data_IF_341532854188
#
_entry.id   IF_341532854188
#
_cell.length_a   1.000
_cell.length_b   1.000
_cell.length_c   1.000
_cell.angle_alpha   90.00
_cell.angle_beta   90.00
_cell.angle_gamma   90.00
#
_symmetry.space_group_name_H-M   'P 1'
#
loop_
_entity.id
_entity.type
_entity.pdbx_description
1 polymer ?
#
# COMPACT_ATOMS: atom_id res chain seq x y z
N UNK A 1 32.49 -18.19 42.26
CA UNK A 1 33.34 -18.36 41.34
C UNK A 1 32.20 -19.26 40.44
N UNK A 2 32.14 -19.36 39.28
CA UNK A 2 32.77 -18.65 37.93
C UNK A 2 31.52 -18.29 37.00
N UNK A 3 32.05 -16.99 36.66
CA UNK A 3 30.91 -16.06 35.56
C UNK A 3 31.36 -17.19 34.20
N UNK A 4 29.85 -17.76 33.37
CA UNK A 4 30.19 -17.99 31.93
C UNK A 4 29.92 -16.74 31.23
N UNK A 5 31.08 -16.00 30.37
CA UNK A 5 30.63 -15.72 29.33
C UNK A 5 30.13 -15.74 28.21
N UNK A 6 29.02 -15.39 27.53
CA UNK A 6 28.87 -14.67 25.84
C UNK A 6 28.83 -15.77 24.99
N UNK A 7 28.31 -15.73 23.96
CA UNK A 7 28.38 -15.93 22.62
C UNK A 7 27.10 -15.48 21.59
N UNK A 8 26.77 -14.81 21.95
CA UNK A 8 24.99 -14.51 20.66
C UNK A 8 25.90 -14.41 19.18
N UNK A 9 25.31 -15.58 18.53
CA UNK A 9 26.14 -15.29 17.18
C UNK A 9 24.35 -14.59 16.72
N UNK A 10 24.34 -13.52 15.96
CA UNK A 10 23.68 -12.77 15.42
C UNK A 10 24.48 -12.40 13.89
N UNK A 11 23.98 -13.75 13.16
CA UNK A 11 24.13 -13.89 11.24
C UNK A 11 23.15 -12.76 10.72
N UNK A 12 23.24 -11.29 10.65
CA UNK A 12 22.11 -10.73 9.53
C UNK A 12 23.39 -10.40 8.34
N UNK A 13 22.65 -11.58 7.21
CA UNK A 13 23.42 -11.62 5.47
C UNK A 13 22.06 -10.82 5.29
N UNK A 14 22.49 -9.58 4.82
CA UNK A 14 21.61 -9.13 4.05
C UNK A 14 22.73 -8.92 2.75
N UNK A 15 21.95 -9.88 1.64
CA UNK A 15 22.53 -9.67 0.31
C UNK A 15 21.90 -8.78 -0.78
N UNK A 16 22.26 -7.76 -0.75
CA UNK A 16 22.15 -6.79 -1.58
C UNK A 16 22.61 -7.31 -3.08
N UNK A 17 21.26 -7.93 -3.97
CA UNK A 17 21.64 -8.23 -5.01
C UNK A 17 21.04 -6.70 -5.76
N UNK A 18 22.29 -6.48 -6.46
CA UNK A 18 21.89 -5.76 -7.12
C UNK A 18 21.91 -5.95 -8.80
N UNK A 19 20.60 -5.65 -9.09
CA UNK A 19 20.04 -5.80 -10.51
C UNK A 19 20.71 -5.03 -11.17
N UNK A 20 22.11 -5.23 -12.09
CA UNK A 20 22.24 -5.04 -13.17
C UNK A 20 21.34 -5.02 -14.36
N UNK A 21 20.85 -4.01 -14.73
CA UNK A 21 19.79 -3.51 -15.69
C UNK A 21 20.86 -3.55 -16.95
N UNK A 22 20.89 -4.99 -17.44
CA UNK A 22 21.78 -5.76 -18.56
C UNK A 22 20.69 -4.92 -20.03
N UNK A 23 21.14 -4.03 -20.39
CA UNK A 23 20.25 -3.56 -21.95
C UNK A 23 21.33 -3.65 -22.85
N UNK A 24 21.21 -4.38 -23.59
CA UNK A 24 22.09 -5.00 -24.84
C UNK A 24 22.06 -3.60 -25.53
N UNK A 25 23.61 -2.88 -25.91
CA UNK A 25 23.99 -2.36 -26.33
C UNK A 25 23.95 -2.65 -27.92
N UNK A 26 23.14 -2.91 -28.79
CA UNK A 26 23.50 -3.09 -30.19
C UNK A 26 23.68 -2.61 -31.19
N UNK A 27 25.03 -2.22 -31.37
CA UNK A 27 25.78 -1.70 -32.58
C UNK A 27 25.08 -1.43 -33.70
N UNK A 28 24.48 -1.06 -34.08
CA UNK A 28 24.05 -0.99 -36.14
C UNK A 28 24.87 0.42 -36.40
N UNK A 29 25.98 -0.48 -37.52
CA UNK A 29 26.29 0.51 -38.31
C UNK A 29 25.66 1.44 -39.91
N UNK A 30 25.66 2.42 -39.40
CA UNK A 30 25.86 3.51 -40.80
C UNK A 30 25.06 3.87 -41.27
N UNK A 31 24.03 4.71 -41.47
CA UNK A 31 23.78 5.14 -42.71
C UNK A 31 23.41 6.54 -42.42
N UNK A 32 24.06 8.20 -42.88
CA UNK A 32 23.42 9.33 -42.39
C UNK A 32 22.68 9.22 -42.88
N UNK A 33 21.51 10.08 -42.58
CA UNK A 33 20.30 10.73 -42.78
C UNK A 33 19.81 11.85 -42.10
N UNK A 34 19.66 12.98 -42.85
CA UNK A 34 19.94 14.66 -42.16
C UNK A 34 18.17 14.92 -41.96
N UNK A 35 17.39 14.25 -40.97
CA UNK A 35 16.32 14.23 -40.03
C UNK A 35 15.92 15.48 -39.84
N UNK A 36 14.95 16.28 -40.00
CA UNK A 36 14.59 17.73 -39.38
C UNK A 36 15.21 17.84 -37.91
N UNK A 37 15.58 18.93 -37.57
CA UNK A 37 15.75 19.36 -36.01
C UNK A 37 14.32 19.70 -35.21
N UNK A 38 13.57 18.34 -34.86
CA UNK A 38 13.20 18.06 -33.85
C UNK A 38 13.81 18.84 -32.51
N UNK A 39 13.59 19.44 -32.00
CA UNK A 39 13.80 20.37 -30.36
C UNK A 39 13.54 19.20 -29.77
N UNK A 40 14.14 17.84 -29.56
CA UNK A 40 14.14 17.00 -28.73
C UNK A 40 14.18 17.66 -27.39
N UNK A 41 12.99 17.99 -26.66
CA UNK A 41 12.52 18.22 -25.80
C UNK A 41 12.83 17.80 -24.61
N UNK A 42 14.40 17.38 -23.84
CA UNK A 42 14.52 16.14 -22.96
C UNK A 42 13.80 16.54 -21.63
N UNK A 43 13.00 14.90 -22.03
CA UNK A 43 11.70 14.71 -20.24
C UNK A 43 12.85 14.20 -19.72
N UNK A 44 12.86 14.65 -18.00
CA UNK A 44 13.64 13.44 -17.03
C UNK A 44 12.29 13.51 -16.15
N UNK A 45 12.44 11.99 -16.17
CA UNK A 45 11.60 11.24 -15.62
C UNK A 45 12.29 11.25 -13.69
N UNK A 46 11.80 11.32 -12.50
CA UNK A 46 12.19 11.56 -11.41
C UNK A 46 11.31 10.86 -10.27
N UNK A 47 11.89 10.01 -9.39
CA UNK A 47 10.69 9.43 -8.19
C UNK A 47 10.38 10.42 -7.27
N UNK A 48 9.34 10.42 -6.98
CA UNK A 48 8.35 11.46 -6.16
C UNK A 48 7.33 10.11 -5.40
N UNK A 49 7.87 10.50 -3.73
CA UNK A 49 7.76 10.31 -2.66
C UNK A 49 6.17 10.36 -2.35
N UNK A 50 4.78 10.25 -2.50
CA UNK A 50 3.47 10.06 -2.08
C UNK A 50 3.58 9.46 -0.79
N UNK A 51 1.85 9.97 0.19
CA UNK A 51 1.64 9.45 1.07
C UNK A 51 0.56 9.09 1.32
N UNK A 52 -0.06 7.89 1.13
CA UNK A 52 -1.77 7.36 1.32
C UNK A 52 -2.07 7.54 2.81
N UNK A 53 -3.26 7.52 3.20
CA UNK A 53 -3.74 6.82 4.35
C UNK A 53 -3.71 5.36 3.88
N UNK A 54 -3.60 4.15 4.72
CA UNK A 54 -4.13 2.81 4.15
C UNK A 54 -5.10 2.53 5.52
N UNK A 55 -6.44 2.44 4.74
CA UNK A 55 -7.73 2.69 4.75
C UNK A 55 -7.67 1.11 4.86
N UNK A 56 -7.21 0.15 5.84
CA UNK A 56 -7.01 -1.55 5.99
C UNK A 56 -8.68 -1.29 6.71
N UNK A 57 -9.79 -2.07 5.98
CA UNK A 57 -11.33 -1.91 6.57
C UNK A 57 -11.41 -2.48 8.33
N UNK A 58 -10.35 -2.96 8.72
CA UNK A 58 -10.32 -3.97 9.84
C UNK A 58 -10.07 -3.05 11.08
N UNK A 59 -8.99 -1.80 10.82
CA UNK A 59 -8.10 -1.29 11.75
C UNK A 59 -7.96 -0.10 11.63
N UNK A 60 -9.27 0.99 12.01
CA UNK A 60 -8.73 2.60 11.43
C UNK A 60 -10.06 3.33 12.58
N UNK A 61 -9.99 4.33 12.76
CA UNK A 61 -10.79 5.03 13.85
C UNK A 61 -12.17 5.35 13.16
N UNK A 62 -12.32 4.93 12.18
CA UNK A 62 -14.09 4.65 11.80
C UNK A 62 -14.45 3.59 11.62
N UNK A 63 -13.58 2.29 11.26
CA UNK A 63 -13.40 0.99 11.15
C UNK A 63 -15.08 0.39 11.77
N UNK A 64 -15.87 0.70 12.88
CA UNK A 64 -16.99 0.36 13.05
C UNK A 64 -18.31 1.12 12.51
N UNK A 65 -17.86 2.51 12.43
CA UNK A 65 -18.80 3.26 11.89
C UNK A 65 -19.12 2.39 10.56
N UNK A 66 -18.06 2.56 9.89
CA UNK A 66 -18.17 2.08 8.27
C UNK A 66 -18.55 0.42 7.92
N UNK A 67 -17.88 -0.32 8.93
CA UNK A 67 -18.76 -1.85 8.72
C UNK A 67 -20.54 -1.49 9.33
N UNK A 68 -20.17 -1.19 10.04
CA UNK A 68 -21.88 -0.41 10.06
C UNK A 68 -22.55 -0.25 9.38
N UNK A 69 -22.55 0.94 8.45
CA UNK A 69 -23.25 1.61 7.39
C UNK A 69 -23.10 0.07 6.00
N UNK A 70 -22.17 -0.41 6.19
CA UNK A 70 -22.00 -1.67 4.59
C UNK A 70 -22.80 -2.63 5.47
N UNK A 71 -22.92 -2.84 6.61
CA UNK A 71 -23.91 -4.11 6.71
C UNK A 71 -25.29 -3.62 6.92
N UNK A 72 -25.79 -2.19 7.09
CA UNK A 72 -26.93 -1.86 7.04
C UNK A 72 -27.16 -1.64 5.53
N UNK A 73 -26.30 -1.14 4.28
CA UNK A 73 -26.40 -1.47 2.55
C UNK A 73 -26.66 -2.63 2.60
N UNK A 74 -25.83 -3.76 2.97
CA UNK A 74 -26.33 -5.57 2.36
C UNK A 74 -27.57 -5.19 3.09
N UNK A 75 -27.88 -5.71 4.27
CA UNK A 75 -29.17 -6.16 4.72
C UNK A 75 -30.32 -4.85 4.06
N UNK A 76 -30.05 -3.88 3.40
CA UNK A 76 -31.32 -3.04 2.99
C UNK A 76 -31.29 -3.80 1.31
N UNK A 77 -30.21 -4.11 0.91
CA UNK A 77 -30.30 -4.67 -0.84
C UNK A 77 -30.55 -6.22 -0.73
N UNK A 78 -31.03 -6.65 0.57
CA UNK A 78 -31.42 -8.07 0.59
C UNK A 78 -30.16 -8.86 0.26
N UNK A 79 -29.00 -8.85 0.56
CA UNK A 79 -27.87 -9.85 0.19
C UNK A 79 -28.04 -10.41 1.71
N UNK A 80 -27.55 -11.93 1.22
CA UNK A 80 -27.55 -12.93 2.44
C UNK A 80 -26.17 -12.48 3.28
N UNK A 81 -25.98 -12.45 4.55
CA UNK A 81 -25.43 -12.37 5.39
C UNK A 81 -23.85 -13.02 5.33
N UNK A 82 -23.28 -12.52 5.30
CA UNK A 82 -21.16 -13.16 4.80
C UNK A 82 -20.75 -12.30 5.88
N UNK A 83 -19.63 -13.15 7.07
CA UNK A 83 -19.25 -12.31 7.15
C UNK A 83 -17.59 -11.69 7.05
N UNK A 84 -17.14 -10.72 7.16
CA UNK A 84 -16.21 -10.26 6.51
C UNK A 84 -14.44 -10.47 6.94
N UNK A 85 -13.89 -10.61 5.74
CA UNK A 85 -12.77 -10.97 6.29
C UNK A 85 -11.58 -10.01 7.19
N UNK A 86 -12.30 -8.48 6.73
CA UNK A 86 -12.01 -7.56 7.71
C UNK A 86 -12.43 -7.87 8.97
N UNK A 87 -11.32 -8.20 10.11
CA UNK A 87 -12.04 -8.56 11.11
C UNK A 87 -12.03 -7.04 12.47
N UNK A 88 -12.23 -7.10 13.65
CA UNK A 88 -11.81 -6.06 14.49
C UNK A 88 -13.37 -5.22 14.96
N UNK A 89 -13.43 -4.14 14.64
CA UNK A 89 -13.82 -3.51 14.97
C UNK A 89 -14.77 -3.21 13.29
N UNK A 90 -14.61 -3.62 12.75
CA UNK A 90 -15.29 -3.12 11.10
C UNK A 90 -16.16 -4.39 11.07
N UNK A 91 -15.83 -5.47 11.91
CA UNK A 91 -16.38 -6.75 11.37
C UNK A 91 -17.86 -6.63 12.80
N UNK A 92 -17.27 -6.04 13.55
CA UNK A 92 -18.38 -5.82 14.42
C UNK A 92 -19.77 -4.99 14.46
N UNK A 93 -19.21 -3.65 13.72
CA UNK A 93 -19.97 -3.03 13.28
C UNK A 93 -20.69 -3.44 12.10
N UNK A 94 -20.02 -4.13 11.24
CA UNK A 94 -21.61 -4.59 9.72
C UNK A 94 -21.98 -6.02 10.58
N UNK A 95 -21.74 -6.72 11.44
CA UNK A 95 -22.74 -7.42 12.23
C UNK A 95 -24.36 -7.04 12.93
N UNK A 96 -23.38 -5.75 13.31
CA UNK A 96 -24.53 -4.89 14.19
C UNK A 96 -25.50 -3.73 13.25
N UNK A 97 -24.35 -3.76 12.00
CA UNK A 97 -25.25 -3.07 10.87
C UNK A 97 -26.37 -3.53 10.38
N UNK A 98 -25.88 -5.08 9.88
CA UNK A 98 -26.93 -5.58 9.13
C UNK A 98 -28.09 -6.27 9.74
N UNK A 99 -27.79 -6.84 11.17
CA UNK A 99 -28.85 -7.26 11.43
C UNK A 99 -29.82 -6.18 12.46
N UNK A 100 -29.78 -4.78 11.90
CA UNK A 100 -29.94 -3.15 12.80
C UNK A 100 -29.99 -3.24 14.07
N UNK A 101 -29.15 -3.85 14.85
CA UNK A 101 -29.13 -3.52 16.28
C UNK A 101 -28.67 -2.08 16.52
N UNK A 102 -28.35 -1.39 17.52
CA UNK A 102 -27.86 0.08 17.88
C UNK A 102 -26.81 0.15 17.70
N UNK A 103 -26.77 1.34 17.23
CA UNK A 103 -25.44 1.96 17.12
C UNK A 103 -24.24 1.80 18.32
N UNK A 104 -23.47 1.03 18.55
CA UNK A 104 -22.77 1.25 19.99
C UNK A 104 -21.12 2.03 19.82
N UNK A 105 -20.78 2.22 18.83
CA UNK A 105 -19.58 3.06 18.30
C UNK A 105 -18.23 2.24 18.37
N UNK A 106 -17.00 2.52 18.31
CA UNK A 106 -16.16 2.38 18.62
C UNK A 106 -15.50 1.77 19.47
N UNK A 107 -15.03 0.85 20.31
CA UNK A 107 -14.40 0.25 21.48
C UNK A 107 -13.40 0.67 21.55
N UNK A 108 -12.14 0.49 20.32
CA UNK A 108 -10.67 0.26 20.42
C UNK A 108 -10.50 1.37 19.25
N UNK A 109 -9.93 2.75 19.46
CA UNK A 109 -9.45 3.40 18.25
C UNK A 109 -8.30 3.09 17.98
N UNK A 110 -8.15 2.34 16.70
CA UNK A 110 -6.71 2.82 16.53
C UNK A 110 -6.30 4.10 15.20
N UNK A 111 -5.27 4.25 15.19
CA UNK A 111 -5.24 5.36 14.50
C UNK A 111 -4.48 5.11 13.24
N UNK A 112 -4.86 5.99 11.78
CA UNK A 112 -4.63 5.23 10.74
C UNK A 112 -2.94 5.33 10.31
N UNK A 113 -3.15 4.08 9.55
CA UNK A 113 -1.33 3.71 8.69
C UNK A 113 -1.37 4.60 7.61
N UNK A 114 -0.04 5.72 7.88
CA UNK A 114 0.46 6.19 6.97
C UNK A 114 1.46 5.40 6.15
N UNK A 115 1.39 5.13 4.65
CA UNK A 115 2.24 4.37 3.91
C UNK A 115 3.02 5.45 2.75
N UNK A 116 4.36 5.29 2.96
CA UNK A 116 5.05 6.15 1.10
C UNK A 116 4.82 4.93 0.29
N UNK A 117 4.34 5.50 -0.86
CA UNK A 117 4.40 4.92 -2.41
C UNK A 117 5.22 5.89 -2.89
N UNK A 118 6.13 5.46 -4.18
CA UNK A 118 7.05 5.89 -5.01
C UNK A 118 6.59 5.75 -6.14
N UNK A 119 6.14 6.81 -7.00
CA UNK A 119 5.66 7.13 -7.94
C UNK A 119 6.62 7.75 -9.18
N UNK A 120 6.64 8.08 -10.19
CA UNK A 120 7.40 8.33 -11.26
C UNK A 120 7.04 9.60 -11.68
N UNK A 121 7.38 10.98 -11.65
CA UNK A 121 6.58 12.48 -12.42
C UNK A 121 8.07 12.76 -13.24
N UNK A 122 7.28 12.70 -14.71
CA UNK A 122 8.05 13.17 -15.85
C UNK A 122 8.34 14.56 -16.47
N UNK A 123 9.09 15.46 -16.17
CA UNK A 123 9.35 17.02 -16.47
C UNK A 123 9.88 17.48 -17.90
N UNK A 124 9.39 18.21 -18.80
CA UNK A 124 10.20 18.85 -19.54
C UNK A 124 11.18 19.80 -19.46
N UNK A 125 12.09 20.01 -19.52
CA UNK A 125 13.43 20.81 -19.74
C UNK A 125 13.47 21.85 -21.41
#
# INVERSE_FOLDING_TARGET
MKKIIIASLLALATTTGFLLNNESAQANHGRYYRYPRYRQRISYCYPVTQWHIDEDPSYHPQAYADGYRQGQHSSRKGNEYKPRTAGGEFGRGFDDGYYGREFKGQRNVVPNTVLPYTTTQCSWW
#
